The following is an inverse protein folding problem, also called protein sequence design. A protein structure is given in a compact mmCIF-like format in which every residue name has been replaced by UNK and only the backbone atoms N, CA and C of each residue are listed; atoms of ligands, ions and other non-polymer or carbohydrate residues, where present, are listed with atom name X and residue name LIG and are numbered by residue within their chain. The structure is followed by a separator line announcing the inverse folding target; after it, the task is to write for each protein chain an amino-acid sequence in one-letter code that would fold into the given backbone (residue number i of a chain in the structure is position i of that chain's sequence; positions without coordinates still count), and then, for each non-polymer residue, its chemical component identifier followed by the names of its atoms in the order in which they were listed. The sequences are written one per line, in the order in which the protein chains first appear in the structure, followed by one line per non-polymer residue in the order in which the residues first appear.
data_IF_238635953380
#
_entry.id   IF_238635953380
#
_cell.length_a   1.000
_cell.length_b   1.000
_cell.length_c   1.000
_cell.angle_alpha   90.00
_cell.angle_beta   90.00
_cell.angle_gamma   90.00
#
_symmetry.space_group_name_H-M   'P 1'
#
loop_
_entity.id
_entity.type
_entity.pdbx_description
1 polymer ?
#
# COMPACT_ATOMS: atom_id res chain seq x y z
N UNK A 1 31.62 10.49 6.70
CA UNK A 1 31.40 11.59 5.44
C UNK A 1 29.63 11.84 4.82
N UNK A 2 29.20 12.43 5.28
CA UNK A 2 28.04 12.59 4.61
C UNK A 2 27.66 13.22 3.74
N UNK A 3 27.49 12.92 2.65
CA UNK A 3 27.16 13.58 1.14
C UNK A 3 26.09 13.96 1.48
N UNK A 4 25.54 15.42 1.44
CA UNK A 4 24.44 16.53 0.98
C UNK A 4 24.35 16.29 -0.25
N UNK A 5 23.13 15.87 -0.82
CA UNK A 5 22.71 15.46 -2.28
C UNK A 5 21.99 17.18 -2.26
N UNK A 6 22.46 18.49 -2.59
CA UNK A 6 21.52 19.41 -3.13
C UNK A 6 20.70 19.38 -4.30
N UNK A 7 19.41 19.13 -4.70
CA UNK A 7 18.59 18.94 -5.39
C UNK A 7 18.44 20.38 -5.87
N UNK A 8 18.70 20.70 -6.85
CA UNK A 8 18.42 22.22 -7.63
C UNK A 8 17.46 21.97 -8.56
N UNK A 9 15.81 22.63 -8.20
CA UNK A 9 14.78 22.30 -8.81
C UNK A 9 15.07 23.03 -10.14
N UNK A 10 15.20 22.07 -11.20
CA UNK A 10 14.75 23.08 -12.28
C UNK A 10 13.68 23.91 -13.05
N UNK A 11 13.58 25.03 -12.43
CA UNK A 11 12.49 25.80 -13.43
C UNK A 11 12.27 25.71 -14.69
N UNK A 12 11.34 24.72 -15.52
CA UNK A 12 11.10 24.51 -16.60
C UNK A 12 9.65 25.08 -16.81
N UNK A 13 9.91 26.41 -17.60
CA UNK A 13 8.95 26.78 -17.67
C UNK A 13 7.72 25.59 -18.89
N UNK A 14 6.92 25.40 -18.67
CA UNK A 14 5.90 23.98 -19.26
C UNK A 14 4.72 25.48 -20.31
N UNK A 15 4.95 25.79 -21.41
CA UNK A 15 3.79 26.31 -22.21
C UNK A 15 2.66 26.33 -21.34
N UNK A 16 1.74 27.65 -21.69
CA UNK A 16 0.46 27.26 -20.66
C UNK A 16 -0.50 26.02 -21.44
N UNK A 17 -0.08 26.16 -22.86
CA UNK A 17 -0.91 25.45 -23.49
C UNK A 17 -0.80 23.84 -23.73
N UNK A 18 0.50 23.20 -22.79
CA UNK A 18 0.47 22.23 -22.88
C UNK A 18 -0.04 21.78 -21.36
N UNK A 19 -0.37 22.65 -20.23
CA UNK A 19 -1.04 22.05 -19.30
C UNK A 19 -2.77 21.77 -19.50
N UNK A 20 -2.86 20.14 -19.65
CA UNK A 20 -3.98 19.86 -19.56
C UNK A 20 -4.95 20.26 -18.09
N UNK A 21 -5.76 21.00 -18.05
CA UNK A 21 -6.89 22.16 -16.95
C UNK A 21 -7.78 20.79 -17.39
N UNK A 22 -7.84 19.65 -16.06
CA UNK A 22 -8.86 18.94 -16.30
C UNK A 22 -10.17 19.86 -15.13
N UNK A 23 -10.92 20.30 -15.72
CA UNK A 23 -12.40 21.41 -15.49
C UNK A 23 -13.41 19.94 -14.71
N UNK A 24 -13.37 20.27 -13.46
CA UNK A 24 -14.37 19.29 -12.78
C UNK A 24 -15.51 19.53 -13.03
N UNK A 25 -16.63 20.76 -13.36
CA UNK A 25 -17.46 21.21 -13.33
C UNK A 25 -18.05 20.44 -14.65
N UNK A 26 -17.28 20.21 -15.53
CA UNK A 26 -17.54 19.48 -16.89
C UNK A 26 -17.77 18.27 -17.15
N UNK A 27 -17.44 17.05 -15.91
CA UNK A 27 -17.52 15.89 -15.93
C UNK A 27 -19.12 15.58 -14.81
N UNK A 28 -20.27 15.69 -15.83
CA UNK A 28 -21.37 15.18 -15.31
C UNK A 28 -21.62 14.39 -13.97
N UNK A 29 -20.58 13.54 -13.93
CA UNK A 29 -20.63 12.37 -13.08
C UNK A 29 -19.28 12.15 -12.66
N UNK A 30 -19.08 11.69 -11.56
CA UNK A 30 -17.60 11.32 -11.15
C UNK A 30 -17.81 9.84 -10.92
N UNK A 31 -17.99 9.34 -11.93
CA UNK A 31 -17.51 7.53 -12.14
C UNK A 31 -16.94 7.21 -11.61
N UNK A 32 -15.66 7.42 -10.92
CA UNK A 32 -15.18 6.98 -10.01
C UNK A 32 -15.39 6.82 -8.78
N UNK A 33 -16.61 7.78 -8.08
CA UNK A 33 -17.80 7.19 -6.80
C UNK A 33 -18.39 6.31 -6.53
N UNK A 34 -18.29 5.49 -8.12
CA UNK A 34 -18.88 4.04 -8.25
C UNK A 34 -18.29 2.89 -8.27
N UNK A 35 -16.98 2.87 -8.02
CA UNK A 35 -15.83 2.21 -7.88
C UNK A 35 -15.94 1.74 -6.28
N UNK A 36 -16.23 0.30 -5.65
CA UNK A 36 -16.01 0.17 -4.66
C UNK A 36 -14.58 -1.08 -5.20
N UNK A 37 -13.48 -0.87 -4.32
CA UNK A 37 -12.24 -1.50 -4.58
C UNK A 37 -12.63 -2.62 -3.27
N UNK A 38 -12.72 -2.91 -2.51
CA UNK A 38 -13.40 -3.57 -1.29
C UNK A 38 -14.18 -4.91 -2.34
N UNK A 39 -14.99 -4.85 -3.28
CA UNK A 39 -15.53 -5.92 -3.93
C UNK A 39 -14.65 -6.92 -4.61
N UNK A 40 -14.95 -8.52 -4.41
CA UNK A 40 -13.69 -8.94 -4.44
C UNK A 40 -12.64 -9.38 -3.56
N UNK A 41 -12.61 -8.80 -2.45
CA UNK A 41 -11.77 -9.09 -1.75
C UNK A 41 -11.70 -9.87 -0.37
N UNK A 42 -13.47 -10.63 -0.39
CA UNK A 42 -13.58 -11.59 0.86
C UNK A 42 -13.83 -12.77 0.01
N UNK A 43 -14.00 -13.55 0.65
CA UNK A 43 -14.62 -15.55 0.24
C UNK A 43 -13.08 -16.04 -1.18
N UNK A 44 -14.02 -16.12 -2.00
CA UNK A 44 -12.81 -16.34 -3.28
C UNK A 44 -12.50 -15.70 -4.43
N UNK A 45 -13.07 -13.98 -4.26
CA UNK A 45 -13.03 -12.91 -4.71
C UNK A 45 -11.31 -12.50 -5.21
N UNK A 46 -10.40 -12.96 -4.87
CA UNK A 46 -8.60 -12.83 -5.37
C UNK A 46 -8.54 -11.34 -5.41
N UNK A 47 -8.77 -10.43 -5.02
CA UNK A 47 -8.93 -9.11 -5.19
C UNK A 47 -8.11 -8.20 -4.03
N UNK A 48 -7.75 -7.06 -4.48
CA UNK A 48 -6.97 -7.00 -3.10
C UNK A 48 -7.85 -4.88 -3.33
N UNK A 49 -7.65 -4.50 -2.10
CA UNK A 49 -8.33 -3.15 -1.94
C UNK A 49 -7.50 -1.72 -2.24
N UNK A 50 -6.08 -1.99 -2.58
CA UNK A 50 -5.57 -1.02 -2.85
C UNK A 50 -4.95 -0.07 -3.93
N UNK A 51 -4.46 0.74 -3.55
CA UNK A 51 -4.29 1.85 -4.56
C UNK A 51 -3.07 1.73 -6.03
N UNK A 52 -3.85 1.66 -7.05
CA UNK A 52 -3.63 1.70 -8.51
C UNK A 52 -3.85 2.63 -9.38
N UNK A 53 -3.02 3.08 -10.37
CA UNK A 53 -3.09 3.55 -11.82
C UNK A 53 -3.50 2.53 -12.72
N UNK A 54 -4.49 3.27 -13.66
CA UNK A 54 -4.58 2.47 -14.85
C UNK A 54 -3.69 1.76 -15.39
N UNK A 55 -3.47 0.74 -15.83
CA UNK A 55 -2.11 0.31 -16.26
C UNK A 55 -1.13 0.48 -15.83
N UNK A 56 -0.55 0.72 -14.47
CA UNK A 56 0.32 0.70 -13.77
C UNK A 56 1.01 -0.26 -13.30
N UNK A 57 2.56 -0.17 -13.40
CA UNK A 57 3.37 -1.38 -13.05
C UNK A 57 3.50 -1.16 -11.18
N UNK A 58 2.83 -0.63 -10.45
CA UNK A 58 2.44 -0.18 -9.03
C UNK A 58 1.44 -0.69 -8.67
N UNK A 59 1.13 -1.57 -7.59
CA UNK A 59 -0.24 -1.98 -7.03
C UNK A 59 0.01 -1.95 -5.72
N UNK A 60 -0.19 -0.74 -4.56
CA UNK A 60 0.53 -0.85 -3.38
C UNK A 60 -1.47 -1.59 -2.70
N UNK A 61 -1.00 -2.13 -2.05
CA UNK A 61 -2.36 -2.59 -0.64
C UNK A 61 -1.72 -3.52 0.26
N UNK A 62 -2.27 -3.35 1.71
CA UNK A 62 -1.82 -3.86 2.37
C UNK A 62 -1.84 -5.69 2.30
N UNK A 63 -1.40 -6.22 2.82
CA UNK A 63 -0.82 -7.90 2.62
C UNK A 63 -1.40 -8.10 4.37
N UNK A 64 -2.56 -9.08 3.90
CA UNK A 64 -2.78 -10.03 5.13
C UNK A 64 -2.34 -11.15 5.21
N UNK A 65 -2.37 -11.72 4.17
CA UNK A 65 -1.68 -13.22 4.22
C UNK A 65 -0.65 -13.61 3.57
N UNK A 66 0.56 -14.80 3.88
CA UNK A 66 1.84 -14.50 3.54
C UNK A 66 1.73 -16.57 3.40
N UNK A 67 0.74 -16.97 3.28
CA UNK A 67 0.38 -18.88 3.68
C UNK A 67 0.61 -19.64 2.45
N UNK A 68 0.14 -18.54 1.15
CA UNK A 68 -0.19 -19.18 -0.25
C UNK A 68 -1.52 -19.89 -0.25
N UNK A 69 -2.02 -19.52 0.48
CA UNK A 69 -3.78 -20.39 0.36
C UNK A 69 -4.28 -19.63 -0.62
N UNK A 70 -5.14 -20.26 -0.97
CA UNK A 70 -6.28 -20.17 -2.13
C UNK A 70 -6.77 -19.09 -1.95
N UNK A 71 -8.03 -18.47 -0.80
CA UNK A 71 -7.98 -17.65 -0.41
C UNK A 71 -6.95 -16.47 0.10
N UNK A 72 -7.36 -15.32 -0.17
CA UNK A 72 -6.38 -14.69 -0.08
C UNK A 72 -4.73 -14.17 -1.06
N UNK A 73 -5.02 -14.62 -1.90
CA UNK A 73 -3.64 -14.80 -2.64
C UNK A 73 -3.36 -13.86 -3.82
N UNK A 74 -4.27 -12.78 -3.43
CA UNK A 74 -3.98 -11.63 -3.68
C UNK A 74 -3.15 -10.78 -2.78
N UNK A 75 -2.90 -11.43 -1.46
CA UNK A 75 -1.81 -10.60 -0.25
C UNK A 75 -3.10 -10.29 0.14
N UNK A 76 -3.90 -9.81 0.02
CA UNK A 76 -5.10 -9.64 1.29
C UNK A 76 -6.80 -10.22 1.60
N UNK A 77 -7.29 -10.44 2.07
CA UNK A 77 -8.36 -10.78 2.36
C UNK A 77 -9.49 -10.11 3.74
N UNK A 78 -10.26 -10.32 3.29
CA UNK A 78 -11.46 -9.45 3.74
C UNK A 78 -11.72 -9.65 5.14
N UNK A 79 -11.60 -11.21 5.35
CA UNK A 79 -12.20 -11.69 6.86
C UNK A 79 -10.78 -11.52 7.52
N UNK A 80 -9.59 -11.53 7.25
CA UNK A 80 -8.35 -11.21 8.61
C UNK A 80 -8.35 -9.81 9.09
N UNK A 81 -8.11 -9.62 9.89
CA UNK A 81 -8.15 -8.59 11.62
C UNK A 81 -6.36 -8.38 11.45
N UNK A 82 -5.04 -8.78 10.67
CA UNK A 82 -4.24 -8.32 10.89
C UNK A 82 -3.55 -8.15 9.82
N UNK A 83 -2.81 -6.80 9.73
CA UNK A 83 -2.16 -6.34 8.03
C UNK A 83 -0.71 -6.68 8.70
N UNK A 84 -0.12 -7.30 7.71
CA UNK A 84 1.25 -7.75 7.77
C UNK A 84 2.38 -6.38 7.45
N UNK A 85 2.03 -6.05 6.61
CA UNK A 85 2.87 -4.37 6.07
C UNK A 85 1.81 -4.24 4.34
N UNK A 86 2.33 -3.33 4.44
CA UNK A 86 1.96 -2.79 2.60
C UNK A 86 2.74 -3.06 1.88
N UNK A 87 2.82 -4.07 0.67
CA UNK A 87 3.81 -4.18 -0.50
C UNK A 87 3.18 -3.14 -2.10
N UNK A 88 4.22 -3.33 -2.88
CA UNK A 88 4.14 -2.53 -3.75
C UNK A 88 3.47 -3.53 -5.35
N UNK A 89 3.75 -4.35 -5.07
CA UNK A 89 2.94 -5.01 -6.41
C UNK A 89 1.64 -6.29 -6.09
N UNK A 90 0.52 -6.83 -6.58
CA UNK A 90 -0.64 -6.97 -6.21
C UNK A 90 -1.01 -7.80 -7.53
N UNK A 91 -1.44 -8.59 -7.26
CA UNK A 91 -2.26 -9.43 -8.94
C UNK A 91 -3.61 -9.69 -8.12
N UNK A 92 -4.71 -9.45 -9.48
CA UNK A 92 -6.06 -9.81 -9.00
C UNK A 92 -6.48 -10.88 -10.24
N UNK A 93 -7.46 -12.23 -9.36
CA UNK A 93 -7.97 -12.72 -10.01
C UNK A 93 -7.31 -13.95 -10.45
N UNK A 94 -5.95 -14.19 -9.70
CA UNK A 94 -5.18 -15.18 -10.23
C UNK A 94 -5.58 -16.74 -10.19
N UNK A 95 -6.15 -16.40 -8.69
CA UNK A 95 -6.33 -17.94 -7.86
C UNK A 95 -4.59 -18.28 -6.91
N UNK A 96 -3.54 -18.17 -8.23
CA UNK A 96 -2.40 -18.55 -7.47
C UNK A 96 -1.84 -17.60 -6.54
N UNK A 97 -1.09 -17.97 -5.39
CA UNK A 97 -0.12 -16.67 -4.81
C UNK A 97 0.73 -16.06 -5.66
N UNK A 98 1.23 -14.65 -5.83
CA UNK A 98 2.06 -14.55 -6.69
C UNK A 98 2.32 -12.87 -6.81
N UNK A 99 3.18 -12.13 -6.71
CA UNK A 99 3.79 -10.53 -6.06
C UNK A 99 4.18 -10.43 -5.41
N UNK A 100 3.44 -9.52 -4.44
CA UNK A 100 3.90 -9.14 -2.79
C UNK A 100 5.27 -8.26 -2.55
N UNK A 101 5.81 -7.95 -3.60
CA UNK A 101 7.11 -7.43 -3.47
C UNK A 101 7.22 -6.16 -2.61
N UNK A 102 8.61 -6.02 -1.99
CA UNK A 102 8.89 -5.65 -0.92
C UNK A 102 7.68 -4.67 -0.12
N UNK A 103 7.68 -5.37 0.69
CA UNK A 103 6.72 -5.44 2.14
C UNK A 103 7.47 -3.82 2.58
N UNK A 104 6.19 -3.21 3.07
CA UNK A 104 6.92 -2.02 4.04
C UNK A 104 6.05 -2.33 5.28
N UNK A 105 6.80 -2.00 6.15
CA UNK A 105 5.87 -2.25 7.90
C UNK A 105 6.58 -1.12 8.57
N UNK A 106 5.57 -0.23 9.08
CA UNK A 106 5.64 1.16 9.92
C UNK A 106 5.59 0.12 11.32
N UNK A 107 6.28 0.71 12.08
CA UNK A 107 6.08 0.75 13.53
C UNK A 107 6.66 1.90 14.61
N UNK A 108 6.06 1.21 16.16
CA UNK A 108 6.33 2.16 17.10
C UNK A 108 7.12 1.70 18.39
N UNK A 109 7.23 0.31 18.75
CA UNK A 109 8.03 -0.14 19.68
C UNK A 109 9.55 0.02 19.59
N UNK A 110 10.56 -0.02 20.46
CA UNK A 110 11.79 0.68 20.80
C UNK A 110 12.24 -0.67 20.97
N UNK A 111 11.70 -1.76 20.18
CA UNK A 111 12.50 -3.07 19.91
C UNK A 111 13.90 -3.16 19.17
N UNK A 112 15.00 -3.33 20.04
CA UNK A 112 16.38 -3.92 19.15
C UNK A 112 16.30 -4.87 18.25
N UNK A 113 15.39 -5.53 18.33
CA UNK A 113 15.16 -7.14 17.83
C UNK A 113 14.06 -7.23 16.46
N UNK A 114 13.93 -6.09 16.40
CA UNK A 114 12.58 -5.94 15.55
C UNK A 114 12.75 -7.16 14.07
N UNK A 115 13.80 -6.87 13.40
CA UNK A 115 14.69 -7.92 12.45
C UNK A 115 14.80 -9.29 12.50
N UNK A 116 14.46 -9.56 14.21
CA UNK A 116 14.42 -10.89 14.60
C UNK A 116 12.98 -11.58 14.59
N UNK A 117 12.17 -10.85 14.56
CA UNK A 117 10.79 -11.73 14.56
C UNK A 117 10.16 -11.48 13.54
N UNK A 118 9.05 -12.61 14.01
CA UNK A 118 8.26 -13.10 12.67
C UNK A 118 7.12 -12.20 11.97
N UNK A 119 7.23 -11.55 11.09
CA UNK A 119 6.12 -10.86 10.45
C UNK A 119 5.08 -10.38 11.17
N UNK A 120 4.40 -11.99 11.33
CA UNK A 120 2.72 -11.53 12.57
C UNK A 120 3.12 -11.16 13.64
N UNK A 121 4.89 -10.81 14.06
CA UNK A 121 5.10 -10.47 15.11
C UNK A 121 5.17 -8.41 15.39
N UNK A 122 5.34 -8.46 13.79
CA UNK A 122 5.85 -7.09 14.17
C UNK A 122 4.33 -6.41 12.62
N UNK A 123 3.86 -6.80 12.40
CA UNK A 123 2.20 -6.74 11.60
C UNK A 123 1.42 -5.92 12.70
N UNK A 124 -0.12 -5.44 12.48
CA UNK A 124 -0.56 -4.59 13.47
C UNK A 124 -2.30 -5.48 12.64
N UNK A 125 -2.87 -5.71 14.28
CA UNK A 125 -4.18 -5.85 13.77
C UNK A 125 -5.06 -4.30 13.85
N UNK A 126 -6.23 -4.22 12.73
CA UNK A 126 -7.08 -3.06 12.11
C UNK A 126 -8.34 -4.07 12.44
N UNK A 127 -9.07 -2.74 12.25
CA UNK A 127 -10.90 -2.97 12.15
C UNK A 127 -11.52 -2.40 10.71
N UNK A 128 -12.10 -2.73 10.09
CA UNK A 128 -12.58 -2.33 8.43
C UNK A 128 -12.88 -1.07 9.14
N UNK A 129 -13.88 -0.92 10.01
CA UNK A 129 -14.60 0.76 9.95
C UNK A 129 -13.33 1.68 10.04
N UNK A 130 -12.46 1.71 10.00
CA UNK A 130 -11.02 2.47 10.47
C UNK A 130 -10.42 2.10 8.62
N UNK A 131 -10.97 1.50 7.61
CA UNK A 131 -10.49 1.32 6.74
C UNK A 131 -10.79 2.14 5.42
N UNK A 132 -10.24 2.63 4.26
CA UNK A 132 -11.29 2.81 3.23
C UNK A 132 -10.75 2.69 2.28
N UNK A 133 -11.10 2.53 1.21
CA UNK A 133 -10.42 2.30 -0.36
C UNK A 133 -11.19 3.28 -1.42
N UNK A 134 -10.41 3.88 -2.38
CA UNK A 134 -11.09 4.59 -3.35
C UNK A 134 -10.93 4.37 -4.64
N UNK A 135 -10.79 4.90 -5.51
CA UNK A 135 -10.31 4.50 -7.08
C UNK A 135 -8.69 5.35 -6.77
N UNK A 136 -7.89 4.56 -6.68
CA UNK A 136 -6.10 5.26 -6.73
C UNK A 136 -6.17 5.43 -5.30
N UNK A 137 -6.69 5.36 -4.04
CA UNK A 137 -6.33 5.61 -2.78
C UNK A 137 -7.16 4.88 -2.08
N UNK A 138 -5.88 4.23 -0.82
CA UNK A 138 -6.12 2.91 0.21
C UNK A 138 -5.75 4.37 1.82
N UNK A 139 -6.62 4.33 2.42
CA UNK A 139 -6.42 4.78 3.81
C UNK A 139 -6.58 3.81 5.00
N UNK A 140 -5.99 3.32 6.12
CA UNK A 140 -6.01 3.07 7.13
C UNK A 140 -5.33 3.49 8.52
N UNK A 141 -6.44 3.17 9.61
CA UNK A 141 -5.51 3.30 10.83
C UNK A 141 -5.82 1.97 11.21
N UNK A 142 -4.78 1.72 11.56
CA UNK A 142 -3.80 0.27 12.45
C UNK A 142 -4.71 0.70 13.80
N UNK A 143 -4.35 -0.48 14.67
CA UNK A 143 -4.83 -0.93 15.86
C UNK A 143 -3.68 -0.10 17.35
N UNK A 144 -2.44 -0.43 16.59
CA UNK A 144 -1.13 0.45 17.10
C UNK A 144 -1.46 2.22 16.97
N UNK A 145 -2.11 3.11 16.32
CA UNK A 145 -2.68 3.45 15.78
C UNK A 145 -1.59 4.77 15.09
N UNK A 146 -1.01 4.16 14.01
CA UNK A 146 -0.27 4.66 12.92
C UNK A 146 -1.26 4.61 11.47
N UNK A 147 -1.72 5.82 10.98
CA UNK A 147 -2.22 5.94 9.79
C UNK A 147 -1.55 5.13 8.61
N UNK A 148 -1.95 4.83 7.77
CA UNK A 148 -1.40 4.47 6.69
C UNK A 148 -2.17 4.89 5.21
N UNK A 149 -1.41 5.72 4.85
CA UNK A 149 -2.22 6.67 3.11
C UNK A 149 -1.63 5.79 1.82
N UNK A 150 -1.89 5.22 1.19
CA UNK A 150 -1.53 4.51 -0.08
C UNK A 150 -1.96 5.47 -1.42
N UNK A 151 -1.14 5.80 -2.30
CA UNK A 151 -1.76 6.21 -3.85
C UNK A 151 -0.64 5.59 -4.71
N UNK A 152 -1.01 5.87 -6.17
CA UNK A 152 -0.20 5.15 -7.95
C UNK A 152 -0.12 5.89 -8.36
N UNK A 153 1.23 5.95 -9.03
CA UNK A 153 1.28 7.09 -10.04
C UNK A 153 1.44 5.45 -11.13
N UNK A 154 1.44 5.93 -12.75
CA UNK A 154 1.83 4.70 -13.11
C UNK A 154 2.96 3.50 -12.76
N UNK A 155 4.72 4.31 -12.44
CA UNK A 155 5.69 3.82 -12.08
C UNK A 155 6.30 4.13 -10.60
N UNK A 156 5.16 5.34 -10.00
CA UNK A 156 5.27 5.44 -8.43
C UNK A 156 4.67 4.78 -7.17
N UNK A 157 4.99 3.83 -6.76
CA UNK A 157 4.05 4.46 -5.27
C UNK A 157 4.58 4.74 -4.47
N UNK A 158 3.55 5.56 -3.76
CA UNK A 158 3.57 6.74 -2.54
C UNK A 158 3.03 6.28 -0.91
N UNK A 159 3.38 6.08 -0.04
CA UNK A 159 3.24 5.61 0.97
C UNK A 159 3.79 6.85 2.19
N UNK A 160 2.53 7.56 2.58
CA UNK A 160 2.62 7.95 4.21
C UNK A 160 2.39 7.67 5.54
N UNK A 161 2.78 7.50 6.50
CA UNK A 161 2.45 7.20 7.70
C UNK A 161 2.84 8.12 8.87
N UNK A 162 1.69 8.37 9.57
CA UNK A 162 1.25 8.93 10.22
C UNK A 162 1.53 8.55 11.76
N UNK A 163 2.45 8.64 12.31
CA UNK A 163 2.74 7.99 13.59
C UNK A 163 2.45 9.34 14.98
N UNK A 164 2.42 8.45 15.88
CA UNK A 164 1.69 9.14 17.08
C UNK A 164 3.26 9.94 17.98
N UNK A 165 2.70 11.07 18.39
CA UNK A 165 4.02 11.97 18.57
C UNK A 165 4.83 11.00 20.05
N UNK A 166 5.84 11.03 20.00
CA UNK A 166 6.96 10.63 21.43
C UNK A 166 6.98 9.55 21.22
N UNK A 167 6.76 8.60 20.46
CA UNK A 167 7.26 7.10 20.09
C UNK A 167 8.42 7.08 19.32
N UNK A 168 8.95 5.92 19.53
CA UNK A 168 10.43 5.70 18.31
C UNK A 168 9.85 5.28 17.04
N UNK A 169 10.23 5.45 16.27
CA UNK A 169 9.52 5.08 14.96
C UNK A 169 10.11 4.39 14.19
N UNK A 170 10.02 3.52 13.42
CA UNK A 170 10.88 2.83 12.30
C UNK A 170 9.85 2.06 11.22
N UNK A 171 10.42 1.92 10.23
CA UNK A 171 10.18 1.22 8.89
C UNK A 171 10.76 -0.03 8.75
N UNK A 172 10.81 -1.09 8.52
CA UNK A 172 11.30 -2.08 8.05
C UNK A 172 10.70 -2.42 6.00
N UNK A 173 11.82 -2.55 5.70
CA UNK A 173 11.79 -2.94 4.10
C UNK A 173 12.08 -4.85 4.26
N UNK A 174 11.10 -5.54 3.83
CA UNK A 174 11.21 -6.97 3.99
C UNK A 174 11.37 -6.95 2.50
N UNK A 175 12.24 -7.59 1.76
CA UNK A 175 12.35 -7.78 0.56
C UNK A 175 12.34 -9.45 0.51
N UNK A 176 11.89 -10.12 1.32
CA UNK A 176 11.69 -11.92 1.19
C UNK A 176 10.26 -12.03 1.39
N UNK A 177 9.35 -11.49 1.55
CA UNK A 177 7.96 -11.71 1.75
C UNK A 177 7.19 -12.33 1.23
N UNK A 178 7.30 -12.78 -0.23
CA UNK A 178 6.67 -13.82 -0.59
C UNK A 178 7.39 -14.56 -2.27
N UNK A 179 8.67 -13.99 -2.11
CA UNK A 179 9.45 -13.93 -2.80
C UNK A 179 10.99 -14.63 -2.37
N UNK A 180 11.51 -15.51 -3.00
CA UNK A 180 13.02 -16.04 -2.83
C UNK A 180 14.00 -14.82 -3.56
N UNK A 181 14.78 -14.42 -3.07
CA UNK A 181 15.91 -13.31 -3.02
C UNK A 181 16.97 -14.57 -3.62
N UNK A 182 17.32 -14.78 -4.90
CA UNK A 182 18.30 -15.84 -5.20
C UNK A 182 20.01 -14.51 -5.05
N UNK A 183 20.67 -15.44 -4.05
CA UNK A 183 22.23 -14.97 -4.22
C UNK A 183 22.76 -14.63 -5.28
#
# INVERSE_FOLDING_TARGET
IAGTILLESCNVEVPDEAVFRWNPAESALALTEYVNPMIGTAAHGHTFPGATAPIGMVQLSPDTRDDDSWDGCSGYHYDDSLILGFSNTHLSGTGCSDYGDILIVPGTDGSKDILKKNKRAIGSTYQHKNEKASSGYYDITLDNGIRAELTASPRVGVHRYHFNSGEKRWIVLDLVHRDEVLD
#
